data_IF_093911488165
#
_entry.id   IF_093911488165
#
_cell.length_a   1.000
_cell.length_b   1.000
_cell.length_c   1.000
_cell.angle_alpha   90.00
_cell.angle_beta   90.00
_cell.angle_gamma   90.00
#
_symmetry.space_group_name_H-M   'P 1'
#
loop_
_entity.id
_entity.type
_entity.pdbx_description
1 polymer ?
#
# COMPACT_ATOMS: atom_id res chain seq x y z
N UNK A 1 5.91 -0.24 -8.48
CA UNK A 1 6.01 -0.55 -7.01
C UNK A 1 5.74 -2.24 -6.87
N UNK A 2 6.62 -2.58 -6.43
CA UNK A 2 6.17 -4.23 -6.53
C UNK A 2 5.81 -5.15 -5.78
N UNK A 3 5.16 -4.81 -4.24
CA UNK A 3 4.63 -5.00 -3.18
C UNK A 3 3.94 -4.06 -2.41
N UNK A 4 3.23 -4.36 -1.21
CA UNK A 4 2.61 -3.34 -0.21
C UNK A 4 3.06 -4.42 1.09
N UNK A 5 3.74 -4.22 2.05
CA UNK A 5 3.48 -4.88 3.60
C UNK A 5 2.61 -4.32 4.34
N UNK A 6 1.96 -4.72 5.34
CA UNK A 6 1.31 -4.20 6.64
C UNK A 6 2.03 -4.34 7.61
N UNK A 7 2.33 -3.55 8.58
CA UNK A 7 2.71 -4.13 10.07
C UNK A 7 1.76 -3.82 10.81
N UNK A 8 1.23 -4.50 11.65
CA UNK A 8 0.00 -4.71 12.80
C UNK A 8 0.54 -4.88 14.31
N UNK A 9 0.45 -3.49 14.73
CA UNK A 9 0.96 -3.81 16.53
C UNK A 9 -0.35 -3.91 17.17
N UNK A 10 0.00 -4.89 18.15
CA UNK A 10 -1.39 -5.10 19.17
C UNK A 10 -1.17 -4.00 20.47
N UNK A 11 -1.32 -2.58 19.98
CA UNK A 11 -1.16 -1.57 20.92
C UNK A 11 0.13 -0.88 20.84
N UNK A 12 0.90 -0.23 21.42
CA UNK A 12 1.87 0.87 21.41
C UNK A 12 2.90 0.26 21.23
N UNK A 13 3.13 -1.20 21.44
CA UNK A 13 4.33 -1.98 21.34
C UNK A 13 5.05 -2.37 19.35
N UNK A 14 5.91 -1.41 19.43
CA UNK A 14 6.17 -1.80 17.55
C UNK A 14 7.20 -3.11 17.88
N UNK A 15 7.43 -3.61 18.72
CA UNK A 15 7.95 -5.12 19.07
C UNK A 15 7.02 -6.64 18.43
N UNK A 16 6.33 -5.85 19.18
CA UNK A 16 4.75 -7.34 18.60
C UNK A 16 4.28 -6.56 17.37
N UNK A 17 5.14 -6.81 17.04
CA UNK A 17 4.61 -6.30 15.26
C UNK A 17 4.21 -7.40 14.32
N UNK A 18 3.33 -7.94 13.89
CA UNK A 18 2.75 -8.99 12.89
C UNK A 18 2.91 -8.88 11.36
N UNK A 19 3.38 -8.79 10.53
CA UNK A 19 3.94 -8.68 9.51
C UNK A 19 2.55 -9.30 8.30
N UNK A 20 2.02 -8.30 7.60
CA UNK A 20 0.91 -9.11 6.85
C UNK A 20 1.09 -8.59 5.06
N UNK A 21 0.60 -9.56 4.54
CA UNK A 21 1.71 -9.72 2.80
C UNK A 21 1.10 -10.21 1.82
N UNK A 22 0.24 -9.74 0.96
CA UNK A 22 -0.31 -10.57 -0.30
C UNK A 22 0.84 -11.13 -0.85
N UNK A 23 0.99 -10.99 -2.15
CA UNK A 23 1.53 -11.69 -3.37
C UNK A 23 2.22 -10.11 -3.53
N UNK A 24 3.98 -10.62 -3.61
CA UNK A 24 4.65 -9.36 -3.94
C UNK A 24 5.39 -10.02 -5.02
N UNK A 25 6.22 -8.69 -5.79
CA UNK A 25 6.95 -9.33 -7.10
C UNK A 25 8.68 -9.38 -6.26
N UNK A 26 9.32 -9.87 -7.36
CA UNK A 26 10.87 -10.89 -7.16
C UNK A 26 11.42 -9.75 -6.88
N UNK A 27 11.87 -8.40 -7.40
CA UNK A 27 12.41 -7.06 -7.75
C UNK A 27 12.36 -6.17 -6.36
N UNK A 28 13.33 -5.47 -6.38
CA UNK A 28 13.52 -4.27 -4.89
C UNK A 28 13.58 -4.93 -3.82
N UNK A 29 13.73 -3.66 -2.98
CA UNK A 29 14.26 -3.77 -1.56
C UNK A 29 13.03 -3.34 -0.96
N UNK A 30 12.15 -4.10 0.25
CA UNK A 30 11.19 -3.46 1.13
C UNK A 30 11.82 -2.14 1.96
N UNK A 31 11.20 -1.07 2.04
CA UNK A 31 11.39 0.08 2.35
C UNK A 31 11.23 -0.20 3.92
N UNK A 32 12.24 0.31 5.11
CA UNK A 32 11.30 0.82 6.59
C UNK A 32 9.65 1.06 6.74
N UNK A 33 9.40 0.31 7.73
CA UNK A 33 7.94 0.53 7.78
C UNK A 33 7.32 1.83 7.94
N UNK A 34 6.57 2.69 8.15
CA UNK A 34 5.81 3.86 8.14
C UNK A 34 4.99 3.75 9.06
N UNK A 35 4.98 4.27 10.30
CA UNK A 35 3.73 4.35 11.89
C UNK A 35 3.25 4.94 11.67
N UNK A 36 1.90 4.47 12.14
CA UNK A 36 0.54 5.80 12.87
C UNK A 36 0.99 6.35 14.19
N UNK A 37 1.54 7.60 14.40
CA UNK A 37 1.91 8.07 15.51
C UNK A 37 1.11 7.80 16.51
N UNK A 38 1.46 7.63 17.83
CA UNK A 38 1.00 7.61 19.11
C UNK A 38 0.33 6.66 19.63
N UNK A 39 0.02 5.17 18.58
CA UNK A 39 -0.60 4.21 18.54
C UNK A 39 -2.07 4.48 17.56
N UNK A 40 -2.32 5.17 16.93
CA UNK A 40 -3.21 5.55 16.07
C UNK A 40 -3.00 4.92 14.53
N UNK A 41 -4.18 4.48 13.96
CA UNK A 41 -4.18 3.15 13.20
C UNK A 41 -4.31 3.55 11.70
N UNK A 42 -3.81 3.08 10.99
CA UNK A 42 -4.18 3.25 9.12
C UNK A 42 -5.52 2.91 9.19
N UNK A 43 -6.77 4.05 8.45
CA UNK A 43 -8.07 3.92 8.21
C UNK A 43 -7.98 4.09 6.65
N UNK A 44 -7.52 4.64 6.11
CA UNK A 44 -7.77 5.04 4.32
C UNK A 44 -6.43 4.84 4.10
N UNK A 45 -6.49 4.56 2.52
CA UNK A 45 -5.01 5.02 1.56
C UNK A 45 -5.87 5.96 0.07
N UNK A 46 -4.97 5.81 -0.52
CA UNK A 46 -4.62 6.67 -1.66
C UNK A 46 -3.45 6.07 -2.89
N UNK A 47 -4.26 5.76 -3.86
CA UNK A 47 -2.94 5.08 -5.18
C UNK A 47 -2.53 6.21 -5.87
N UNK A 48 -1.09 6.52 -5.70
CA UNK A 48 -0.45 7.30 -6.56
C UNK A 48 -0.36 5.82 -8.74
N UNK A 49 -1.38 6.65 -9.42
CA UNK A 49 -1.16 5.70 -10.80
C UNK A 49 -1.21 6.57 -12.12
N UNK A 50 -0.09 6.58 -13.17
CA UNK A 50 -0.33 7.58 -13.89
C UNK A 50 -1.33 7.78 -14.89
N UNK A 51 -2.13 9.16 -15.19
CA UNK A 51 -3.44 8.68 -16.43
C UNK A 51 -2.89 7.97 -17.24
N UNK A 52 -3.96 7.14 -17.62
CA UNK A 52 -4.27 6.33 -18.80
C UNK A 52 -3.95 7.43 -19.41
N UNK A 53 -2.86 7.48 -20.58
CA UNK A 53 -2.54 7.92 -22.00
C UNK A 53 -3.29 6.61 -22.60
N UNK A 54 -3.60 7.49 -24.16
CA UNK A 54 -3.81 6.18 -25.33
C UNK A 54 -3.37 5.10 -25.54
N UNK A 55 -1.56 5.20 -25.58
CA UNK A 55 -0.35 4.34 -26.33
C UNK A 55 0.47 3.54 -25.35
N UNK A 56 0.07 2.84 -23.81
CA UNK A 56 1.32 2.59 -23.31
C UNK A 56 0.52 1.23 -22.17
N UNK A 57 1.30 0.57 -21.52
CA UNK A 57 0.60 -0.06 -20.13
C UNK A 57 0.70 1.00 -19.08
N UNK A 58 -0.79 1.61 -18.45
CA UNK A 58 -1.08 2.81 -18.25
C UNK A 58 -1.09 2.33 -16.87
N UNK A 59 -1.07 1.22 -16.33
CA UNK A 59 -2.11 0.75 -15.18
C UNK A 59 -1.03 -0.09 -13.71
N UNK A 60 0.37 0.58 -13.90
CA UNK A 60 0.66 0.08 -12.64
C UNK A 60 0.97 1.04 -11.68
N UNK A 61 0.54 0.68 -10.28
CA UNK A 61 0.65 1.37 -8.82
C UNK A 61 2.07 1.83 -8.85
N UNK A 62 2.27 3.40 -8.64
CA UNK A 62 3.71 3.79 -8.33
C UNK A 62 4.00 4.03 -7.07
N UNK A 63 3.07 4.75 -6.83
CA UNK A 63 3.02 4.73 -4.52
C UNK A 63 1.55 4.37 -4.00
N UNK A 64 2.19 4.50 -2.92
CA UNK A 64 0.69 4.28 -1.72
C UNK A 64 0.67 5.30 -0.70
N UNK A 65 -0.25 6.32 0.12
CA UNK A 65 -0.24 7.11 0.93
C UNK A 65 -1.39 6.54 1.68
N UNK A 66 -1.30 6.62 3.14
CA UNK A 66 -2.56 6.45 4.18
C UNK A 66 -3.08 7.29 5.17
N UNK A 67 -4.02 7.34 5.32
CA UNK A 67 -4.39 8.23 6.86
C UNK A 67 -4.32 7.32 7.64
N UNK A 68 -4.01 8.30 8.74
CA UNK A 68 -3.72 7.84 9.94
C UNK A 68 -5.68 7.78 10.98
N UNK A 69 -5.74 7.33 12.12
CA UNK A 69 -6.98 7.97 12.68
C UNK A 69 -7.14 9.09 13.62
N UNK A 70 -5.63 9.67 13.67
CA UNK A 70 -4.98 11.09 14.23
C UNK A 70 -4.90 12.41 13.08
N UNK A 71 -5.27 11.96 11.58
CA UNK A 71 -5.24 12.75 10.48
C UNK A 71 -4.15 12.56 10.06
N UNK A 72 -3.09 11.93 10.43
CA UNK A 72 -1.64 12.09 10.33
C UNK A 72 -1.67 11.00 8.28
N UNK A 73 -1.11 11.53 7.76
CA UNK A 73 -1.07 10.78 6.18
C UNK A 73 0.59 10.45 6.33
N UNK A 74 0.55 9.48 5.65
CA UNK A 74 1.82 8.74 5.29
C UNK A 74 1.82 8.07 4.17
N UNK A 75 2.69 8.88 3.32
CA UNK A 75 3.59 8.92 1.79
C UNK A 75 4.76 8.01 2.25
N UNK A 76 4.10 6.55 1.12
CA UNK A 76 5.04 5.71 1.34
C UNK A 76 6.49 6.33 -0.13
N UNK A 77 7.58 5.53 0.44
CA UNK A 77 8.54 5.88 -0.54
C UNK A 77 8.78 5.29 -1.99
N UNK A 78 7.78 5.23 -2.28
CA UNK A 78 7.44 4.60 -3.71
C UNK A 78 8.36 5.90 -4.94
N UNK A 79 7.59 5.82 -6.41
CA UNK A 79 8.13 6.54 -7.33
C UNK A 79 6.68 8.36 -7.36
N UNK A 80 7.56 9.12 -7.44
CA UNK A 80 6.90 10.17 -7.90
C UNK A 80 5.97 10.68 -8.67
N UNK A 81 6.22 9.66 -9.82
CA UNK A 81 5.37 9.62 -11.16
C UNK A 81 3.59 9.74 -10.53
N UNK A 82 2.74 10.20 -11.91
CA UNK A 82 1.33 10.33 -11.66
C UNK A 82 0.96 10.81 -10.45
N UNK A 83 -0.49 10.74 -10.52
CA UNK A 83 -1.31 11.20 -9.35
C UNK A 83 -2.06 10.76 -8.39
N UNK A 84 -2.55 10.85 -7.46
CA UNK A 84 -3.02 10.49 -6.18
C UNK A 84 -4.67 10.30 -6.54
N UNK A 85 -5.25 9.27 -6.72
CA UNK A 85 -6.66 9.02 -6.62
C UNK A 85 -7.19 10.05 -5.46
N UNK A 86 -8.75 9.65 -5.59
CA UNK A 86 -9.51 9.61 -4.68
C UNK A 86 -8.93 8.90 -3.29
N UNK A 87 -9.40 9.27 -1.89
CA UNK A 87 -9.15 8.75 -0.56
C UNK A 87 -10.20 7.24 -0.61
N UNK A 88 -9.99 6.05 -0.15
CA UNK A 88 -11.01 5.60 -0.08
C UNK A 88 -12.09 5.77 1.13
N UNK A 89 -12.67 4.65 1.50
CA UNK A 89 -14.11 4.40 2.23
C UNK A 89 -12.75 4.55 3.41
N UNK A 90 -13.12 4.97 4.73
CA UNK A 90 -12.46 5.01 6.21
C UNK A 90 -12.52 3.57 6.58
N UNK A 91 -12.13 2.85 7.07
CA UNK A 91 -11.67 1.97 8.14
C UNK A 91 -12.15 2.09 9.27
N UNK A 92 -12.90 1.82 10.06
CA UNK A 92 -13.49 2.89 11.34
C UNK A 92 -12.38 2.18 12.68
N UNK A 93 -12.15 0.74 12.30
CA UNK A 93 -11.56 -0.08 13.27
C UNK A 93 -10.08 -0.44 12.67
N UNK A 94 -9.51 -0.10 11.65
CA UNK A 94 -8.57 -0.05 11.23
C UNK A 94 -8.38 -1.28 9.78
N UNK A 95 -6.96 -0.94 9.37
CA UNK A 95 -6.61 -1.67 8.48
C UNK A 95 -6.19 -3.27 8.85
N UNK A 96 -6.67 -4.37 8.57
CA UNK A 96 -5.87 -5.28 9.09
C UNK A 96 -5.61 -6.35 8.39
N UNK A 97 -5.81 -6.02 6.78
CA UNK A 97 -5.68 -7.06 5.83
C UNK A 97 -5.36 -6.58 4.91
N UNK A 98 -4.77 -7.24 3.00
CA UNK A 98 -4.65 -6.40 2.24
C UNK A 98 -4.87 -7.62 0.81
N UNK A 99 -5.08 -7.84 -0.13
CA UNK A 99 -5.14 -8.37 -1.68
C UNK A 99 -4.59 -7.25 -2.22
N UNK A 100 -3.67 -7.70 -2.91
CA UNK A 100 -2.82 -6.89 -3.86
C UNK A 100 -3.12 -8.06 -5.53
N UNK A 101 -3.50 -6.51 -6.37
CA UNK A 101 -3.32 -7.40 -8.19
C UNK A 101 -2.02 -7.22 -8.25
N UNK A 102 -1.24 -8.43 -8.73
CA UNK A 102 -0.07 -8.26 -9.15
C UNK A 102 -0.31 -8.47 -11.09
N UNK A 103 1.12 -7.55 -11.69
CA UNK A 103 1.07 -8.69 -12.97
C UNK A 103 2.06 -9.65 -12.98
N UNK A 104 1.88 -11.17 -13.55
CA UNK A 104 3.03 -11.72 -13.42
C UNK A 104 3.92 -11.43 -14.36
N UNK A 105 5.35 -11.70 -14.06
CA UNK A 105 6.27 -11.33 -15.37
C UNK A 105 6.19 -11.70 -16.57
N UNK A 106 6.39 -11.34 -17.30
CA UNK A 106 6.18 -12.14 -18.86
C UNK A 106 7.46 -11.65 -19.61
N UNK A 107 8.38 -12.96 -18.77
CA UNK A 107 9.97 -13.46 -19.30
C UNK A 107 10.59 -13.39 -18.75
N UNK A 108 11.95 -13.03 -18.90
CA UNK A 108 13.14 -12.52 -18.37
C UNK A 108 13.73 -10.94 -17.46
N UNK A 109 12.56 -10.41 -17.45
CA UNK A 109 12.77 -9.04 -17.20
C UNK A 109 12.01 -9.25 -16.38
N UNK A 110 11.75 -7.94 -15.13
CA UNK A 110 11.01 -7.21 -14.45
C UNK A 110 9.92 -6.46 -15.16
N UNK A 111 8.72 -7.59 -15.11
CA UNK A 111 7.60 -6.67 -15.27
C UNK A 111 6.57 -7.03 -14.72
N UNK A 112 7.04 -6.64 -13.51
CA UNK A 112 6.13 -7.19 -11.81
C UNK A 112 5.75 -6.06 -11.63
N UNK A 113 4.22 -5.86 -11.66
CA UNK A 113 3.99 -4.53 -11.01
C UNK A 113 2.61 -4.67 -10.36
N UNK A 114 2.43 -4.02 -9.09
CA UNK A 114 0.91 -3.79 -8.47
C UNK A 114 0.48 -3.02 -9.71
N UNK A 115 -0.97 -3.43 -9.92
CA UNK A 115 -1.72 -2.84 -10.17
C UNK A 115 -2.83 -2.00 -9.58
N UNK A 116 -3.25 -2.71 -8.62
CA UNK A 116 -4.35 -2.78 -7.34
C UNK A 116 -4.25 -3.53 -6.56
N UNK A 117 -5.12 -2.89 -5.34
CA UNK A 117 -5.05 -3.19 -4.03
C UNK A 117 -5.96 -2.86 -3.31
N UNK A 118 -6.31 -4.00 -3.05
CA UNK A 118 -8.15 -3.66 -1.58
C UNK A 118 -7.11 -4.36 -0.23
N UNK A 119 -7.82 -3.11 0.03
CA UNK A 119 -7.07 -3.66 1.64
C UNK A 119 -8.70 -3.80 3.00
N UNK A 120 -8.18 -4.99 3.90
CA UNK A 120 -9.66 -4.83 4.60
C UNK A 120 -9.93 -4.39 5.93
N UNK A 121 -11.12 -3.90 6.04
CA UNK A 121 -11.24 -2.99 7.20
C UNK A 121 -11.26 -4.81 9.06
N UNK A 122 -11.03 -3.85 9.98
CA UNK A 122 -11.55 -5.28 10.83
C UNK A 122 -12.59 -4.80 11.04
N UNK A 123 -13.16 -6.01 11.48
CA UNK A 123 -14.72 -6.09 12.19
C UNK A 123 -14.77 -5.37 13.94
N UNK A 124 -13.68 -6.05 14.03
CA UNK A 124 -13.79 -5.95 15.99
C UNK A 124 -12.13 -5.74 16.98
#
# INVERSE_FOLDING_TARGET
>A
MNGIRLHCSRGKVERDSHVVESQSGRWGSWSEPLWCPHGSFLMAFSLRVEAPNTLGDNTAANNVRFRCSDGTELEGPGLSWGDFGNWSKPCLKGICGLQIKIESPRGLRDDTAVNDVRFYCCSS
#
